data_IF_717657100398
#
_entry.id   IF_717657100398
#
_cell.length_a   1.000
_cell.length_b   1.000
_cell.length_c   1.000
_cell.angle_alpha   90.00
_cell.angle_beta   90.00
_cell.angle_gamma   90.00
#
_symmetry.space_group_name_H-M   'P 1'
#
loop_
_entity.id
_entity.type
_entity.pdbx_description
1 polymer ?
#
# COMPACT_ATOMS: atom_id res chain seq x y z
N UNK A 1 -8.03 14.71 -5.18
CA UNK A 1 -7.15 13.18 -5.02
C UNK A 1 -7.90 12.49 -4.46
N UNK A 2 -8.30 10.98 -5.45
CA UNK A 2 -8.47 9.55 -4.84
C UNK A 2 -7.71 9.06 -4.45
N UNK A 3 -7.05 8.57 -2.72
CA UNK A 3 -5.67 7.73 -2.74
C UNK A 3 -6.05 6.42 -2.59
N UNK A 4 -5.35 5.55 -3.23
CA UNK A 4 -5.55 4.37 -2.71
C UNK A 4 -4.93 4.36 -1.18
N UNK A 5 -3.94 2.76 -0.76
CA UNK A 5 -2.86 2.63 0.24
C UNK A 5 -2.11 3.48 0.85
N UNK A 6 -2.27 4.20 1.00
CA UNK A 6 -1.14 5.60 1.77
C UNK A 6 -0.16 4.48 2.50
N UNK A 7 0.80 4.35 2.44
CA UNK A 7 1.85 4.02 3.65
C UNK A 7 2.89 4.45 3.76
N UNK A 8 4.07 4.34 4.42
CA UNK A 8 5.19 4.72 4.99
C UNK A 8 5.74 4.29 5.80
N UNK A 9 6.74 4.72 6.74
CA UNK A 9 7.47 4.39 8.03
C UNK A 9 6.70 4.57 8.95
N UNK A 10 5.97 5.91 8.69
CA UNK A 10 5.42 6.56 10.16
C UNK A 10 4.11 6.14 9.71
N UNK A 11 3.58 5.19 8.98
CA UNK A 11 1.83 5.04 9.27
C UNK A 11 1.64 4.69 10.17
N UNK A 12 0.79 4.92 10.77
CA UNK A 12 0.32 3.91 12.11
C UNK A 12 -1.01 3.07 11.48
N UNK A 13 -0.96 1.89 11.06
CA UNK A 13 -1.64 0.89 10.15
C UNK A 13 -2.07 0.04 12.24
N UNK A 14 -3.57 -0.14 11.68
CA UNK A 14 -4.46 -0.62 12.50
C UNK A 14 -5.01 -2.10 11.76
N UNK A 15 -5.91 -2.76 12.71
CA UNK A 15 -5.97 -4.53 12.15
C UNK A 15 -7.30 -4.16 11.02
N UNK A 16 -7.66 -2.90 10.91
CA UNK A 16 -8.64 -3.17 9.86
C UNK A 16 -8.97 -1.60 8.76
N UNK A 17 -7.51 -1.27 9.67
CA UNK A 17 -7.03 0.07 8.31
C UNK A 17 -5.32 -0.24 8.59
N UNK A 18 -5.07 0.05 6.88
CA UNK A 18 -3.41 0.65 6.38
C UNK A 18 -3.04 -1.30 7.07
N UNK A 19 -3.21 -2.08 6.51
CA UNK A 19 -3.05 -3.23 5.98
C UNK A 19 -1.37 -3.52 6.05
N UNK A 20 -0.90 -3.34 5.24
CA UNK A 20 0.48 -3.32 4.89
C UNK A 20 1.58 -3.09 5.84
N UNK A 21 1.27 -1.82 6.31
CA UNK A 21 1.80 -1.62 7.86
C UNK A 21 1.81 -2.46 9.19
N UNK A 22 0.52 -2.52 8.98
CA UNK A 22 -0.07 -3.48 10.68
C UNK A 22 -0.01 -4.66 10.66
N UNK A 23 0.25 -5.21 9.19
CA UNK A 23 0.88 -7.05 8.81
C UNK A 23 2.42 -6.57 9.91
N UNK A 24 3.10 -6.13 9.16
CA UNK A 24 4.73 -5.81 8.93
C UNK A 24 4.58 -5.73 11.00
N UNK A 25 4.18 -4.71 11.08
CA UNK A 25 4.35 -4.32 12.95
C UNK A 25 3.98 -5.45 13.32
N UNK A 26 2.54 -6.83 13.19
CA UNK A 26 2.15 -7.87 13.80
C UNK A 26 3.02 -8.76 13.53
N UNK A 27 3.88 -8.70 12.56
CA UNK A 27 5.01 -9.61 12.18
C UNK A 27 5.89 -9.50 13.20
N UNK A 28 6.61 -8.27 13.13
CA UNK A 28 7.52 -7.91 14.29
C UNK A 28 7.57 -8.27 15.62
N UNK A 29 5.99 -7.89 16.03
CA UNK A 29 5.61 -8.27 17.59
C UNK A 29 5.36 -9.08 17.68
N UNK A 30 5.25 -10.07 16.73
CA UNK A 30 5.38 -11.76 17.08
C UNK A 30 3.44 -12.08 17.83
N UNK A 31 2.76 -11.03 16.81
CA UNK A 31 1.48 -11.03 17.19
C UNK A 31 1.08 -11.77 15.95
N UNK A 32 -0.38 -12.34 16.02
CA UNK A 32 -1.31 -13.00 15.19
C UNK A 32 -1.63 -11.75 14.27
N UNK A 33 -1.85 -12.13 12.95
CA UNK A 33 -2.43 -11.37 11.63
C UNK A 33 -3.66 -11.91 11.55
N UNK A 34 -4.65 -11.70 11.56
CA UNK A 34 -5.98 -12.19 10.62
C UNK A 34 -6.49 -12.02 9.70
N UNK A 35 -6.49 -12.66 8.53
CA UNK A 35 -6.72 -12.71 7.28
C UNK A 35 -7.90 -12.57 6.83
N UNK A 36 -8.82 -11.85 6.62
CA UNK A 36 -10.50 -12.04 6.67
C UNK A 36 -10.78 -12.24 4.72
N UNK A 37 -11.08 -13.27 4.88
CA UNK A 37 -11.56 -13.81 3.60
C UNK A 37 -10.50 -13.98 2.30
N UNK A 38 -11.28 -14.18 1.23
CA UNK A 38 -10.61 -14.38 0.35
C UNK A 38 -9.27 -15.11 -0.03
N UNK A 39 -9.21 -15.83 1.21
CA UNK A 39 -7.68 -17.02 0.88
C UNK A 39 -6.54 -16.02 1.53
N UNK A 40 -6.88 -15.09 1.48
CA UNK A 40 -5.52 -13.82 2.40
C UNK A 40 -5.17 -13.77 -0.01
N UNK A 41 -5.26 -13.75 -0.74
CA UNK A 41 -5.37 -13.12 -2.01
C UNK A 41 -6.01 -11.86 -2.62
N UNK A 42 -6.36 -10.95 -1.68
CA UNK A 42 -7.09 -9.66 -2.20
C UNK A 42 -5.50 -8.42 -2.06
N UNK A 43 -5.84 -8.05 -3.27
CA UNK A 43 -4.66 -7.41 -4.21
C UNK A 43 -5.11 -5.90 -3.39
N UNK A 44 -3.95 -5.03 -3.19
CA UNK A 44 -4.19 -3.69 -3.11
C UNK A 44 -3.13 -2.66 -3.63
N UNK A 45 -2.65 -1.78 -4.33
CA UNK A 45 -1.81 -1.22 -4.45
C UNK A 45 -1.17 -0.27 -3.58
N UNK A 46 0.19 -0.28 -3.13
CA UNK A 46 0.38 0.86 -2.40
C UNK A 46 1.43 1.83 -2.50
N UNK A 47 0.84 2.87 -2.47
CA UNK A 47 1.58 4.50 -2.34
C UNK A 47 2.07 4.87 -1.05
N UNK A 48 3.71 5.10 -1.11
CA UNK A 48 4.54 5.70 -0.26
C UNK A 48 3.80 7.08 -0.05
N UNK A 49 4.03 7.54 0.92
CA UNK A 49 4.03 9.01 1.58
C UNK A 49 4.67 9.93 0.99
N UNK A 50 5.68 9.91 0.41
CA UNK A 50 6.77 10.63 -0.32
C UNK A 50 6.38 10.87 -1.51
N UNK A 51 5.52 10.06 -2.43
CA UNK A 51 4.96 10.13 -4.00
C UNK A 51 4.09 10.75 -3.88
N UNK A 52 3.19 10.66 -2.74
CA UNK A 52 1.89 11.27 -2.44
C UNK A 52 2.12 13.28 -2.49
N UNK A 53 3.09 13.28 -1.38
CA UNK A 53 3.57 14.79 -0.99
C UNK A 53 3.85 15.54 -2.97
N UNK A 54 5.03 14.31 -3.28
CA UNK A 54 5.53 14.94 -4.40
C UNK A 54 4.06 15.40 -5.64
N UNK A 55 2.95 14.66 -5.54
CA UNK A 55 1.91 14.60 -6.39
C UNK A 55 1.41 15.88 -6.39
N UNK A 56 0.94 15.88 -4.46
CA UNK A 56 0.78 17.62 -3.97
C UNK A 56 1.22 18.74 -4.81
N UNK A 57 2.81 18.34 -4.65
CA UNK A 57 3.70 19.55 -4.92
C UNK A 57 3.61 20.08 -6.86
N UNK A 58 3.45 18.70 -7.48
CA UNK A 58 3.50 18.74 -8.95
C UNK A 58 1.74 19.45 -8.77
N UNK A 59 0.94 19.15 -8.33
CA UNK A 59 -0.10 19.82 -8.67
C UNK A 59 -0.28 21.39 -8.48
N UNK A 60 0.39 21.51 -7.59
CA UNK A 60 0.57 23.05 -6.89
C UNK A 60 1.19 23.75 -8.03
N UNK A 61 2.45 23.07 -8.58
CA UNK A 61 2.82 24.61 -9.21
C UNK A 61 2.29 24.42 -10.88
N UNK A 62 1.91 23.62 -11.24
CA UNK A 62 0.74 23.57 -11.94
C UNK A 62 -0.33 24.56 -12.38
N UNK A 63 -0.02 26.02 -13.20
CA UNK A 63 -1.06 26.51 -13.04
C UNK A 63 -2.90 26.24 -13.69
N UNK A 64 -4.00 26.74 -13.61
CA UNK A 64 -4.74 26.54 -13.71
C UNK A 64 -5.28 24.93 -14.05
N UNK A 65 -4.97 24.07 -12.71
CA UNK A 65 -5.36 22.87 -12.25
C UNK A 65 -6.40 22.85 -11.83
N UNK A 66 -7.38 21.81 -12.00
CA UNK A 66 -8.47 21.44 -11.56
C UNK A 66 -8.47 20.23 -12.11
N UNK A 67 -9.57 18.87 -11.59
CA UNK A 67 -10.04 17.48 -11.97
C UNK A 67 -9.99 16.72 -10.67
N UNK A 68 -10.48 15.68 -10.64
CA UNK A 68 -10.33 14.46 -9.88
C UNK A 68 -9.68 13.85 -10.35
N UNK A 69 -8.29 13.48 -9.76
CA UNK A 69 -7.19 12.31 -9.70
C UNK A 69 -7.23 10.91 -9.17
N UNK A 70 -6.96 10.15 -9.26
CA UNK A 70 -6.46 8.96 -9.03
C UNK A 70 -5.17 9.19 -8.46
N UNK A 71 -4.32 8.96 -7.40
CA UNK A 71 -3.51 8.62 -6.84
C UNK A 71 -2.90 7.37 -5.80
N UNK A 72 -2.26 6.35 -6.90
CA UNK A 72 -2.25 5.18 -5.89
C UNK A 72 -0.63 4.42 -6.42
N UNK A 73 -0.27 3.36 -6.00
CA UNK A 73 0.77 2.81 -6.48
C UNK A 73 0.69 2.03 -7.73
N UNK A 74 -0.56 2.10 -8.16
CA UNK A 74 -0.80 1.04 -9.77
C UNK A 74 -0.20 -0.31 -9.25
N UNK A 75 -0.38 -1.23 -10.34
CA UNK A 75 0.06 -2.55 -10.19
C UNK A 75 1.40 -3.10 -10.10
N UNK A 76 2.61 -1.58 -10.29
CA UNK A 76 4.17 -2.23 -9.86
C UNK A 76 4.43 -2.20 -8.48
N UNK A 77 3.53 -1.70 -7.44
CA UNK A 77 3.46 -1.61 -5.88
C UNK A 77 2.23 -2.45 -5.56
N UNK A 78 1.29 -3.05 -6.32
CA UNK A 78 0.33 -4.07 -5.99
C UNK A 78 1.04 -5.46 -5.07
N UNK A 79 0.17 -5.68 -4.03
CA UNK A 79 0.52 -6.92 -3.89
C UNK A 79 -0.59 -7.73 -2.68
N UNK A 80 -0.68 -8.59 -2.45
CA UNK A 80 -1.71 -9.49 -1.62
C UNK A 80 -1.24 -9.84 -0.12
N UNK A 81 -1.84 -10.05 0.51
CA UNK A 81 -1.25 -10.51 2.01
C UNK A 81 -0.55 -11.15 2.22
N UNK A 82 -0.72 -12.54 0.85
CA UNK A 82 0.29 -13.57 0.90
C UNK A 82 1.50 -13.19 0.86
N UNK A 83 1.81 -12.66 -0.81
CA UNK A 83 2.44 -12.21 -1.10
C UNK A 83 3.98 -11.40 -0.32
N UNK A 84 3.14 -10.09 0.20
CA UNK A 84 3.80 -9.37 1.62
C UNK A 84 4.49 -10.21 2.74
N UNK A 85 3.84 -11.52 3.48
CA UNK A 85 4.08 -12.31 4.04
C UNK A 85 5.21 -13.05 3.48
N UNK A 86 5.39 -13.67 1.98
CA UNK A 86 6.40 -14.27 1.75
C UNK A 86 7.79 -13.46 1.39
N UNK A 87 7.32 -12.26 1.42
CA UNK A 87 8.07 -11.60 1.22
C UNK A 87 9.42 -11.18 2.16
N UNK A 88 8.52 -10.70 3.65
CA UNK A 88 8.79 -10.73 4.65
C UNK A 88 9.48 -12.03 5.71
N UNK A 89 9.46 -13.24 5.15
CA UNK A 89 10.27 -14.46 5.08
C UNK A 89 11.40 -14.08 4.61
N UNK A 90 11.43 -14.17 3.44
CA UNK A 90 12.39 -14.78 2.14
C UNK A 90 13.39 -13.36 2.19
N UNK A 91 12.72 -12.11 2.50
CA UNK A 91 13.84 -11.12 2.29
C UNK A 91 14.22 -10.31 4.00
N UNK A 92 13.52 -10.28 4.30
CA UNK A 92 13.39 -9.61 6.19
C UNK A 92 13.95 -10.60 6.89
N UNK A 93 14.07 -12.29 6.97
CA UNK A 93 13.80 -12.75 7.78
C UNK A 93 12.91 -12.62 9.53
N UNK A 94 11.43 -12.26 8.63
CA UNK A 94 10.29 -12.47 9.78
C UNK A 94 9.68 -12.73 9.40
N UNK A 95 9.60 -13.81 10.18
CA UNK A 95 7.86 -14.99 10.33
C UNK A 95 6.95 -14.39 10.88
N UNK A 96 5.79 -14.40 9.70
CA UNK A 96 4.43 -13.55 10.15
C UNK A 96 3.70 -15.35 10.95
N UNK A 97 3.02 -14.73 12.00
CA UNK A 97 2.07 -15.52 12.48
C UNK A 97 0.82 -15.22 11.99
N UNK A 98 0.03 -16.31 11.51
CA UNK A 98 -1.92 -15.99 10.88
C UNK A 98 -2.53 -16.61 11.04
N UNK A 99 -3.65 -16.25 11.20
CA UNK A 99 -5.00 -17.08 10.83
C UNK A 99 -5.50 -16.71 9.70
N UNK A 100 -6.39 -17.56 9.13
CA UNK A 100 -7.22 -17.38 7.68
C UNK A 100 -8.72 -17.77 8.80
N UNK A 101 -9.49 -16.43 8.67
CA UNK A 101 -11.22 -16.26 8.38
C UNK A 101 -11.63 -16.46 7.43
N UNK A 102 -12.36 -17.39 7.47
CA UNK A 102 -13.99 -17.70 6.38
C UNK A 102 -14.45 -16.13 5.86
N UNK A 103 -14.85 -15.45 6.69
CA UNK A 103 -15.85 -14.49 6.63
C UNK A 103 -14.79 -13.37 6.19
N UNK A 104 -15.30 -12.53 4.92
CA UNK A 104 -14.91 -11.40 4.56
C UNK A 104 -15.28 -10.09 5.66
N UNK A 105 -14.24 -9.00 5.41
CA UNK A 105 -14.61 -8.19 5.92
C UNK A 105 -16.04 -7.35 4.94
N UNK A 106 -16.98 -6.78 5.48
CA UNK A 106 -18.03 -5.92 4.57
C UNK A 106 -17.35 -4.64 3.92
N UNK A 107 -17.79 -4.55 2.69
CA UNK A 107 -16.74 -3.52 1.92
C UNK A 107 -15.27 -4.02 1.07
N UNK A 108 -15.14 -4.63 1.66
CA UNK A 108 -13.67 -5.33 1.27
C UNK A 108 -13.78 -5.77 -0.28
N UNK A 109 -12.45 -5.05 -0.81
CA UNK A 109 -12.75 -5.52 -2.11
C UNK A 109 -11.51 -6.57 -2.35
N UNK A 110 -11.49 -7.55 -3.54
CA UNK A 110 -10.99 -8.42 -3.90
C UNK A 110 -9.75 -7.76 -4.44
N UNK A 111 -9.68 -6.93 -5.14
CA UNK A 111 -8.81 -6.30 -5.98
C UNK A 111 -9.29 -4.86 -6.51
N UNK A 112 -7.62 -3.74 -6.47
CA UNK A 112 -7.82 -2.35 -5.80
C UNK A 112 -6.47 -2.25 -6.35
N UNK A 113 -6.37 -1.60 -7.38
CA UNK A 113 -5.45 -0.82 -8.14
C UNK A 113 -5.40 0.25 -8.99
N UNK A 114 -5.16 1.34 -8.82
CA UNK A 114 -5.16 2.61 -9.16
C UNK A 114 -4.48 2.89 -10.41
N UNK A 115 -5.18 3.33 -11.05
CA UNK A 115 -4.71 4.07 -12.54
C UNK A 115 -4.10 5.06 -12.57
N UNK A 116 -2.93 5.77 -11.92
CA UNK A 116 -2.70 7.28 -12.37
C UNK A 116 -2.05 7.95 -13.91
N UNK A 117 -2.75 7.53 -15.11
CA UNK A 117 -2.57 8.16 -16.39
C UNK A 117 -3.19 9.42 -16.50
N UNK A 118 -4.28 9.38 -15.63
CA UNK A 118 -4.36 10.93 -15.94
C UNK A 118 -3.88 11.52 -14.88
N UNK A 119 -3.54 11.88 -14.22
CA UNK A 119 -2.23 12.26 -13.39
C UNK A 119 -0.98 12.71 -13.95
N UNK A 120 -0.59 11.51 -14.57
CA UNK A 120 1.20 11.55 -15.27
C UNK A 120 1.14 11.79 -16.62
N UNK A 121 -0.01 12.35 -17.33
CA UNK A 121 -0.49 12.77 -18.69
C UNK A 121 -0.06 14.43 -18.15
N UNK A 122 -1.24 14.88 -17.30
CA UNK A 122 -1.01 16.01 -17.12
C UNK A 122 0.17 16.96 -16.18
N UNK A 123 0.65 16.06 -15.63
CA UNK A 123 2.16 16.02 -14.30
C UNK A 123 3.01 15.03 -14.86
N UNK A 124 3.60 15.45 -16.04
CA UNK A 124 4.55 14.56 -16.76
C UNK A 124 5.90 14.60 -16.00
N UNK A 125 6.30 15.36 -14.99
CA UNK A 125 7.40 15.13 -13.89
C UNK A 125 7.32 13.96 -12.50
N UNK A 126 5.93 14.21 -12.44
CA UNK A 126 5.67 13.20 -11.27
C UNK A 126 6.09 11.58 -11.90
N UNK A 127 6.68 10.63 -10.99
CA UNK A 127 6.45 9.61 -11.07
C UNK A 127 6.45 8.71 -9.63
N UNK A 128 6.08 7.60 -9.82
CA UNK A 128 6.15 7.12 -8.24
C UNK A 128 8.13 6.28 -8.52
N UNK A 129 8.08 6.98 -7.29
CA UNK A 129 9.83 7.00 -7.08
C UNK A 129 9.80 5.64 -5.69
N UNK A 130 8.75 5.24 -5.07
CA UNK A 130 9.35 4.53 -4.08
C UNK A 130 8.55 3.21 -4.41
N UNK A 131 9.06 1.56 -4.79
CA UNK A 131 8.90 0.78 -5.01
C UNK A 131 8.51 -0.39 -4.07
N UNK A 132 7.38 -1.47 -3.99
CA UNK A 132 6.86 -2.14 -3.04
C UNK A 132 7.83 -2.48 -1.89
N UNK A 133 9.07 -3.26 -2.50
CA UNK A 133 10.48 -3.67 -1.70
C UNK A 133 10.65 -2.65 -0.78
N UNK A 134 11.20 -1.37 -1.45
CA UNK A 134 11.67 -0.58 -0.62
C UNK A 134 10.40 0.36 0.75
N UNK A 135 9.30 0.21 0.49
CA UNK A 135 8.51 0.57 1.07
C UNK A 135 8.14 -0.49 1.98
N UNK A 136 8.13 -1.86 1.96
CA UNK A 136 8.40 -2.65 3.01
C UNK A 136 9.94 -2.95 3.83
N UNK A 137 10.54 -2.24 3.07
CA UNK A 137 12.17 -2.56 3.95
C UNK A 137 11.97 -1.17 5.16
N UNK A 138 11.60 -0.06 4.38
CA UNK A 138 11.60 1.14 5.03
C UNK A 138 10.27 0.73 6.33
N UNK A 139 9.38 0.54 6.46
CA UNK A 139 8.99 -0.26 7.49
C UNK A 139 8.83 -0.93 8.07
N UNK A 140 9.33 -2.20 7.76
CA UNK A 140 10.39 -3.04 8.45
C UNK A 140 11.28 -2.58 9.55
N UNK A 141 12.32 -1.79 8.71
CA UNK A 141 13.66 -1.02 9.31
C UNK A 141 13.01 0.03 10.74
N UNK A 142 11.57 0.44 10.61
CA UNK A 142 11.17 1.36 11.91
C UNK A 142 10.51 0.43 12.62
#
# INVERSE_FOLDING_TARGET
FRGSCLTGPLHRGAELHGFLSYLIKAAKKRKKYYIFGYKGKQVRDNIHSEDVVRAFWEFYKTKNNSGIYNIGGGRSNSCSILEVIDILRKKHDIESKYKMLKKNRSGDHIWYISDNSKFQNQHKNWKIKRNLNSIIYEIAAN
#
